data_IF_155804204023
#
_entry.id   IF_155804204023
#
_cell.length_a   1.000
_cell.length_b   1.000
_cell.length_c   1.000
_cell.angle_alpha   90.00
_cell.angle_beta   90.00
_cell.angle_gamma   90.00
#
_symmetry.space_group_name_H-M   'P 1'
#
loop_
_entity.id
_entity.type
_entity.pdbx_description
1 polymer ?
#
# COMPACT_ATOMS: atom_id res chain seq x y z
N UNK A 1 0.71 21.76 25.65
CA UNK A 1 0.28 22.09 23.86
C UNK A 1 1.65 22.24 23.04
N UNK A 2 2.77 22.50 23.30
CA UNK A 2 4.11 22.18 22.97
C UNK A 2 4.22 21.06 22.23
N UNK A 3 3.53 19.91 23.04
CA UNK A 3 4.19 18.45 22.92
C UNK A 3 3.30 17.79 21.61
N UNK A 4 2.44 18.70 22.02
CA UNK A 4 1.26 17.98 20.52
C UNK A 4 1.48 18.49 19.16
N UNK A 5 1.76 19.30 19.17
CA UNK A 5 2.57 20.03 17.75
C UNK A 5 4.15 19.48 17.43
N UNK A 6 4.94 18.93 18.37
CA UNK A 6 5.89 18.37 17.85
C UNK A 6 5.75 16.84 17.80
N UNK A 7 5.02 16.34 17.97
CA UNK A 7 4.57 15.27 17.43
C UNK A 7 3.90 15.27 16.17
N UNK A 8 2.99 15.92 16.18
CA UNK A 8 2.47 16.38 14.73
C UNK A 8 3.31 16.52 13.33
N UNK A 9 4.19 17.16 13.46
CA UNK A 9 5.53 18.28 12.85
C UNK A 9 6.23 16.76 12.62
N UNK A 10 6.50 15.80 13.93
CA UNK A 10 7.54 14.75 13.21
C UNK A 10 6.81 14.05 12.43
N UNK A 11 5.04 13.86 12.57
CA UNK A 11 4.40 12.97 12.08
C UNK A 11 4.41 12.91 10.82
N UNK A 12 4.53 14.43 10.49
CA UNK A 12 3.93 14.87 8.69
C UNK A 12 5.54 14.85 8.49
N UNK A 13 6.28 15.09 8.82
CA UNK A 13 7.53 15.20 8.22
C UNK A 13 8.03 13.14 7.98
N UNK A 14 7.70 12.54 8.91
CA UNK A 14 7.91 11.30 8.67
C UNK A 14 6.76 10.58 7.44
N UNK A 15 6.29 10.91 7.74
CA UNK A 15 4.96 11.32 6.38
C UNK A 15 4.95 11.36 5.02
N UNK A 16 6.09 12.67 4.93
CA UNK A 16 6.56 13.01 3.43
C UNK A 16 8.11 12.36 3.12
N UNK A 17 8.80 11.95 4.22
CA UNK A 17 9.95 10.74 4.21
C UNK A 17 9.11 9.19 3.47
N UNK A 18 8.61 9.38 3.92
CA UNK A 18 7.63 7.68 3.55
C UNK A 18 6.86 8.09 2.72
N UNK A 19 6.30 9.00 1.85
CA UNK A 19 5.32 9.32 0.42
C UNK A 19 6.51 9.47 -0.71
N UNK A 20 7.89 9.67 -0.61
CA UNK A 20 9.02 9.50 -1.30
C UNK A 20 10.41 9.06 -0.87
N UNK A 21 9.95 7.55 -0.47
CA UNK A 21 11.52 7.35 0.92
C UNK A 21 12.70 6.90 -0.45
N UNK A 22 12.66 7.12 -1.77
CA UNK A 22 13.22 6.25 -2.75
C UNK A 22 13.58 7.15 -3.94
N UNK A 23 13.81 8.38 -3.66
CA UNK A 23 13.83 9.75 -5.26
C UNK A 23 15.53 9.82 -5.03
N UNK A 24 15.77 8.87 -5.89
CA UNK A 24 16.90 8.44 -6.57
C UNK A 24 17.68 7.61 -5.48
N UNK A 25 17.43 6.56 -4.66
CA UNK A 25 18.41 5.52 -4.10
C UNK A 25 18.70 3.89 -5.07
N UNK A 26 19.80 3.84 -5.00
CA UNK A 26 19.56 2.37 -5.42
C UNK A 26 18.88 1.43 -4.49
N UNK A 27 18.18 0.76 -5.59
CA UNK A 27 17.08 -0.35 -5.38
C UNK A 27 17.23 -1.25 -4.02
N UNK A 28 18.58 -2.10 -4.21
CA UNK A 28 19.08 -2.75 -3.49
C UNK A 28 18.86 -2.66 -1.71
N UNK A 29 19.41 -1.00 -1.86
CA UNK A 29 20.07 -0.18 -0.29
C UNK A 29 18.85 0.27 0.29
N UNK A 30 17.51 0.22 -0.42
CA UNK A 30 16.74 0.24 -0.12
C UNK A 30 15.54 -0.39 0.51
N UNK A 31 15.74 -1.76 -0.01
CA UNK A 31 15.06 -2.60 0.58
C UNK A 31 15.64 -3.30 1.73
N UNK A 32 16.93 -3.04 2.12
CA UNK A 32 18.09 -2.98 3.13
C UNK A 32 17.31 -2.55 4.55
N UNK A 33 17.27 -1.01 3.64
CA UNK A 33 16.78 -0.03 4.80
C UNK A 33 15.53 -0.17 5.06
N UNK A 34 14.38 -0.92 4.67
CA UNK A 34 13.12 -0.93 4.88
C UNK A 34 12.81 -2.12 5.56
N UNK A 35 13.65 -3.17 5.52
CA UNK A 35 13.78 -4.35 6.20
C UNK A 35 14.40 -4.04 7.95
N UNK A 36 15.90 -3.62 7.68
CA UNK A 36 16.08 -3.10 9.07
C UNK A 36 15.18 -1.90 9.83
N UNK A 37 14.39 -1.19 9.67
CA UNK A 37 13.75 -0.29 10.18
C UNK A 37 12.09 -1.14 10.24
N UNK A 38 12.08 -2.19 9.61
CA UNK A 38 10.30 -3.10 10.24
C UNK A 38 10.95 -3.80 11.25
N UNK A 39 12.29 -4.32 11.56
CA UNK A 39 13.22 -5.25 12.67
C UNK A 39 13.12 -4.28 13.61
N UNK A 40 13.21 -3.22 13.40
CA UNK A 40 13.85 -2.08 14.43
C UNK A 40 11.99 -1.73 15.36
N UNK A 41 11.36 -1.37 14.14
CA UNK A 41 9.90 -0.86 14.86
C UNK A 41 9.09 -2.42 15.05
N UNK A 42 9.30 -3.17 14.96
CA UNK A 42 8.53 -4.38 15.40
C UNK A 42 9.40 -4.92 16.92
N UNK A 43 10.82 -4.90 17.15
CA UNK A 43 11.27 -5.11 18.34
C UNK A 43 10.90 -4.05 19.41
N UNK A 44 10.91 -2.40 19.25
CA UNK A 44 10.39 -1.35 19.56
C UNK A 44 8.38 -1.51 20.13
N UNK A 45 7.82 -1.93 18.97
CA UNK A 45 6.76 -2.31 19.09
C UNK A 45 6.25 -3.32 20.61
N UNK A 46 7.44 -4.52 20.55
CA UNK A 46 6.93 -5.53 21.75
C UNK A 46 7.32 -5.24 22.84
N UNK A 47 8.71 -3.93 22.96
CA UNK A 47 8.98 -3.52 23.91
C UNK A 47 8.11 -2.27 24.60
N UNK A 48 7.64 -2.13 23.87
CA UNK A 48 6.45 -0.61 24.15
C UNK A 48 5.16 -1.62 24.79
N UNK A 49 5.11 -2.58 24.48
CA UNK A 49 3.42 -3.27 24.59
C UNK A 49 4.01 -3.94 26.63
N UNK A 50 5.53 -4.02 26.56
CA UNK A 50 6.02 -5.11 27.55
C UNK A 50 6.06 -4.30 28.84
N UNK A 51 6.38 -3.36 28.16
CA UNK A 51 6.45 -1.95 29.39
C UNK A 51 4.57 -1.38 29.48
N UNK A 52 3.85 -1.47 28.94
CA UNK A 52 2.93 -0.70 29.10
C UNK A 52 2.12 -2.19 29.61
N UNK A 53 1.79 -3.31 29.63
CA UNK A 53 1.73 -4.17 30.44
C UNK A 53 2.20 -4.48 31.94
N UNK A 54 3.40 -4.28 31.92
CA UNK A 54 3.90 -3.98 33.80
C UNK A 54 3.39 -2.93 34.09
N UNK A 55 3.28 -1.27 33.53
CA UNK A 55 2.44 -0.69 34.04
C UNK A 55 0.91 -0.73 34.46
N UNK A 56 0.28 -2.03 33.64
CA UNK A 56 -0.94 -2.08 33.73
C UNK A 56 -1.26 -2.89 34.97
N UNK A 57 0.25 -4.09 35.10
CA UNK A 57 0.11 -4.58 36.18
C UNK A 57 0.11 -4.13 37.30
N UNK A 58 0.82 -3.43 37.58
CA UNK A 58 1.26 -2.55 38.68
C UNK A 58 -0.50 -1.35 39.32
N UNK A 59 -1.36 -1.28 38.14
CA UNK A 59 -2.11 -0.67 38.09
C UNK A 59 -3.03 -1.27 38.91
N UNK A 60 -3.26 -2.70 38.82
CA UNK A 60 -4.11 -3.39 39.27
C UNK A 60 -4.03 -4.04 40.70
N UNK A 61 -3.17 -3.50 40.99
CA UNK A 61 -3.06 -3.54 42.72
C UNK A 61 -2.73 -2.57 43.30
N UNK A 62 -3.88 -1.85 43.91
CA UNK A 62 -4.00 -0.95 45.05
C UNK A 62 -2.78 -1.08 46.58
N UNK A 63 -2.32 -2.18 46.22
CA UNK A 63 -1.50 -2.19 47.35
C UNK A 63 -0.07 -2.26 47.49
N UNK A 64 -0.02 -2.61 46.17
CA UNK A 64 1.59 -2.71 45.37
C UNK A 64 1.69 -1.04 44.97
N UNK A 65 0.62 -0.60 44.45
CA UNK A 65 0.49 0.77 44.06
C UNK A 65 1.14 2.02 45.89
N UNK A 66 0.43 1.70 46.86
CA UNK A 66 0.67 2.37 48.28
C UNK A 66 2.16 2.03 48.73
N UNK A 67 2.95 0.85 47.96
CA UNK A 67 4.37 0.10 48.45
C UNK A 67 4.95 1.50 47.88
N UNK A 68 4.93 1.86 46.65
CA UNK A 68 5.57 2.71 45.80
C UNK A 68 6.57 3.97 46.50
N UNK A 69 5.46 4.30 47.75
CA UNK A 69 5.93 5.56 48.83
C UNK A 69 7.20 4.88 49.12
N UNK A 70 8.07 4.23 48.69
CA UNK A 70 9.04 3.84 49.76
C UNK A 70 9.83 4.98 50.80
N UNK A 71 9.61 6.39 50.94
CA UNK A 71 9.99 6.99 52.23
C UNK A 71 8.89 6.83 53.41
N UNK A 72 7.63 7.01 52.98
CA UNK A 72 6.18 7.08 53.66
C UNK A 72 6.90 5.46 54.53
N UNK A 73 7.20 4.25 53.65
CA UNK A 73 7.76 2.94 54.22
C UNK A 73 8.68 2.79 55.05
N UNK A 74 9.66 3.65 54.57
CA UNK A 74 11.57 3.57 55.39
C UNK A 74 10.59 3.77 56.62
N UNK A 75 10.21 5.47 56.47
CA UNK A 75 9.85 6.66 57.42
C UNK A 75 9.15 6.10 58.80
N UNK A 76 8.33 5.10 58.28
CA UNK A 76 7.23 4.92 59.17
C UNK A 76 6.58 3.66 59.42
N UNK A 77 7.19 2.37 59.45
CA UNK A 77 7.16 1.05 58.83
C UNK A 77 5.67 0.15 60.17
N UNK A 78 5.69 0.86 60.87
CA UNK A 78 4.31 0.90 61.69
C UNK A 78 3.29 1.48 61.11
N UNK A 79 2.85 2.31 60.87
CA UNK A 79 1.70 3.04 59.96
C UNK A 79 1.39 2.05 58.59
N UNK A 80 2.17 1.05 58.58
CA UNK A 80 1.72 0.04 57.25
C UNK A 80 0.36 -0.91 58.02
N UNK A 81 1.09 -1.39 59.02
CA UNK A 81 -0.27 -1.94 59.67
C UNK A 81 -1.02 -1.65 60.64
N UNK A 82 -0.98 0.18 61.27
CA UNK A 82 -2.27 0.77 61.58
C UNK A 82 -2.86 1.72 60.99
N UNK A 83 -2.84 2.25 59.78
CA UNK A 83 -3.60 2.82 59.36
C UNK A 83 -4.61 2.15 58.31
N UNK A 84 -5.68 1.64 58.51
CA UNK A 84 -7.06 1.55 57.47
C UNK A 84 -6.87 2.06 56.09
N UNK A 85 -6.55 3.30 56.09
CA UNK A 85 -6.51 3.90 54.89
C UNK A 85 -5.31 4.44 54.38
N UNK A 86 -4.38 3.37 54.76
CA UNK A 86 -2.88 3.47 54.16
C UNK A 86 -2.93 2.39 52.24
N UNK A 87 -3.98 1.68 52.16
CA UNK A 87 -4.40 1.46 51.03
C UNK A 87 -5.47 2.30 49.95
N UNK A 88 -5.77 3.50 50.86
CA UNK A 88 -6.41 4.38 49.71
C UNK A 88 -5.28 5.64 49.29
N UNK A 89 -4.14 5.78 49.95
CA UNK A 89 -3.30 6.81 49.72
C UNK A 89 -2.29 6.37 48.56
N UNK A 90 -2.86 5.89 47.20
CA UNK A 90 -2.16 5.82 46.34
C UNK A 90 -2.48 6.65 45.07
N UNK A 91 -3.19 7.45 45.32
CA UNK A 91 -4.47 8.24 44.20
C UNK A 91 -3.34 9.42 43.25
N UNK A 92 -2.10 9.65 43.82
CA UNK A 92 -1.11 10.71 43.15
C UNK A 92 -0.17 9.49 42.04
N UNK A 93 0.07 8.36 42.66
CA UNK A 93 1.10 6.70 42.05
C UNK A 93 0.01 6.99 40.98
N UNK A 94 -1.49 6.64 40.90
CA UNK A 94 -2.08 5.90 40.20
C UNK A 94 -2.71 6.99 38.94
N UNK A 95 -2.52 8.09 39.43
CA UNK A 95 -2.64 9.52 38.24
C UNK A 95 -1.72 9.52 37.28
N UNK A 96 -0.16 8.96 37.21
CA UNK A 96 0.82 9.26 37.58
C UNK A 96 1.18 7.86 36.34
N UNK A 97 0.41 6.59 36.65
CA UNK A 97 1.17 5.88 35.74
C UNK A 97 -0.12 5.72 34.66
N UNK A 98 -1.19 5.65 35.33
CA UNK A 98 -2.65 6.48 34.00
C UNK A 98 -1.86 7.11 33.00
N UNK A 99 -1.46 8.27 33.01
CA UNK A 99 -0.65 9.05 31.94
C UNK A 99 0.10 8.71 31.51
N UNK A 100 1.35 7.19 31.77
CA UNK A 100 2.29 7.07 31.33
C UNK A 100 1.21 5.60 30.69
N UNK A 101 0.60 4.80 31.07
CA UNK A 101 -0.67 3.85 29.93
C UNK A 101 -1.14 4.99 28.97
N UNK A 102 -1.36 5.92 29.10
CA UNK A 102 -2.26 6.72 28.02
C UNK A 102 -0.97 6.55 26.82
N UNK A 103 0.62 7.58 27.49
CA UNK A 103 1.42 7.89 26.73
C UNK A 103 1.73 6.74 26.10
N UNK A 104 2.28 5.53 26.48
CA UNK A 104 2.31 4.17 25.96
C UNK A 104 1.29 4.04 25.41
N UNK A 105 -0.21 3.95 25.50
CA UNK A 105 -1.15 3.30 24.24
C UNK A 105 -0.74 4.80 23.28
N UNK A 106 -0.51 5.78 23.26
CA UNK A 106 -0.37 6.22 22.07
C UNK A 106 0.61 6.11 20.99
N UNK A 107 1.48 6.15 21.86
CA UNK A 107 3.21 5.31 20.88
C UNK A 107 2.59 4.15 20.69
N UNK A 108 2.03 3.00 20.93
CA UNK A 108 1.48 1.95 20.22
C UNK A 108 0.54 2.52 19.09
N UNK A 109 -0.18 2.94 19.11
CA UNK A 109 -1.00 3.48 17.85
C UNK A 109 0.01 3.66 16.66
N UNK A 110 1.05 4.97 16.82
CA UNK A 110 1.98 5.44 16.30
C UNK A 110 2.66 4.54 15.77
N UNK A 111 3.19 3.37 16.28
CA UNK A 111 4.13 2.23 15.70
C UNK A 111 3.35 1.59 14.94
N UNK A 112 1.64 1.41 15.49
CA UNK A 112 0.98 0.50 14.13
C UNK A 112 1.16 1.53 13.04
N UNK A 113 0.95 2.69 13.22
CA UNK A 113 0.76 3.27 11.78
C UNK A 113 1.79 3.28 11.07
N UNK A 114 2.94 3.22 11.82
CA UNK A 114 4.39 3.33 11.03
C UNK A 114 4.31 1.78 10.24
N UNK A 115 4.31 0.34 11.43
CA UNK A 115 4.08 -0.52 10.25
C UNK A 115 3.37 -0.59 9.38
N UNK A 116 2.24 -0.06 9.26
CA UNK A 116 1.42 -0.16 7.85
C UNK A 116 2.50 0.76 6.74
N UNK A 117 2.85 1.62 7.01
CA UNK A 117 3.36 2.41 6.15
C UNK A 117 4.90 1.91 5.34
N UNK A 118 4.86 0.83 6.28
CA UNK A 118 6.67 -0.19 5.87
C UNK A 118 5.68 -1.10 5.15
N UNK A 119 4.61 -1.86 5.52
CA UNK A 119 4.38 -2.48 4.27
C UNK A 119 3.21 -2.10 3.27
N UNK A 120 2.97 -0.95 3.25
CA UNK A 120 3.22 -0.29 1.83
C UNK A 120 3.93 0.18 0.90
N UNK A 121 5.00 0.20 1.81
CA UNK A 121 6.12 0.60 1.19
C UNK A 121 6.93 -0.49 0.78
N UNK A 122 7.36 -1.55 1.16
CA UNK A 122 7.04 -3.21 0.86
C UNK A 122 6.22 -3.47 -0.40
N UNK A 123 5.19 -3.08 -0.67
CA UNK A 123 4.50 -3.45 -1.95
C UNK A 123 4.34 -2.60 -3.03
N UNK A 124 4.96 -1.53 -2.64
CA UNK A 124 5.42 -0.35 -3.68
C UNK A 124 6.71 -0.56 -4.46
N UNK A 125 7.93 -1.03 -3.42
CA UNK A 125 9.14 -1.91 -4.19
C UNK A 125 8.80 -3.10 -4.43
N UNK A 126 8.13 -4.30 -4.36
CA UNK A 126 7.12 -5.37 -5.11
C UNK A 126 6.88 -5.14 -6.40
N UNK A 127 5.90 -4.25 -6.61
CA UNK A 127 5.36 -3.95 -7.89
C UNK A 127 6.49 -2.49 -8.95
N UNK A 128 7.04 -2.16 -8.42
CA UNK A 128 8.53 -1.53 -8.86
C UNK A 128 8.79 -2.91 -9.80
N UNK A 129 9.61 -3.33 -9.11
CA UNK A 129 10.38 -5.06 -9.52
C UNK A 129 9.77 -5.92 -10.53
N UNK A 130 8.47 -6.09 -9.89
CA UNK A 130 7.46 -6.46 -11.06
C UNK A 130 7.31 -5.36 -12.69
N UNK A 131 7.11 -4.53 -12.37
CA UNK A 131 7.24 -3.38 -13.59
C UNK A 131 8.39 -3.42 -14.04
N UNK A 132 10.17 -3.34 -13.92
CA UNK A 132 10.77 -3.84 -14.10
C UNK A 132 11.01 -4.61 -15.03
N UNK A 133 10.77 -6.26 -14.36
CA UNK A 133 11.05 -7.62 -15.13
C UNK A 133 9.95 -7.61 -16.31
N UNK A 134 8.96 -6.98 -16.10
CA UNK A 134 7.52 -7.06 -17.10
C UNK A 134 7.98 -5.93 -18.37
N UNK A 135 8.59 -5.13 -18.00
CA UNK A 135 9.52 -4.15 -19.01
C UNK A 135 10.88 -4.56 -19.65
N UNK A 136 11.51 -5.64 -19.05
CA UNK A 136 12.51 -6.32 -19.79
C UNK A 136 12.10 -7.41 -20.34
N UNK A 137 10.57 -8.23 -20.20
CA UNK A 137 9.71 -9.11 -20.76
C UNK A 137 9.33 -8.16 -22.17
N UNK A 138 9.16 -7.26 -21.87
CA UNK A 138 8.11 -6.82 -23.30
C UNK A 138 8.97 -6.11 -24.22
N UNK A 139 10.43 -5.83 -23.71
CA UNK A 139 11.57 -6.02 -24.59
C UNK A 139 11.99 -7.04 -25.20
N UNK A 140 12.18 -7.36 -24.71
CA UNK A 140 12.32 -9.15 -24.99
C UNK A 140 11.88 -9.55 -26.19
N UNK A 141 10.49 -9.79 -26.34
CA UNK A 141 9.45 -10.09 -26.99
C UNK A 141 9.07 -9.00 -28.26
N UNK A 142 9.38 -7.70 -28.16
CA UNK A 142 9.90 -6.60 -29.24
C UNK A 142 11.21 -7.49 -30.25
N UNK A 143 12.00 -7.21 -29.44
CA UNK A 143 13.38 -7.50 -30.29
C UNK A 143 13.29 -8.91 -30.54
N UNK A 144 12.42 -9.80 -30.02
CA UNK A 144 12.07 -11.29 -30.98
C UNK A 144 11.52 -10.92 -32.39
N UNK A 145 10.49 -10.60 -31.99
CA UNK A 145 9.85 -10.29 -33.23
C UNK A 145 10.48 -9.48 -34.55
N UNK A 146 11.19 -8.12 -33.86
CA UNK A 146 11.89 -7.28 -34.93
C UNK A 146 13.04 -8.74 -35.43
N UNK A 147 13.78 -9.44 -34.73
CA UNK A 147 14.94 -10.28 -35.28
C UNK A 147 14.36 -11.37 -36.37
N UNK A 148 12.87 -11.78 -35.43
CA UNK A 148 12.04 -12.85 -36.61
C UNK A 148 11.98 -12.45 -38.27
N UNK A 149 11.32 -11.34 -38.22
CA UNK A 149 10.76 -10.81 -39.26
C UNK A 149 12.30 -9.94 -40.15
N UNK A 150 13.23 -9.78 -39.51
CA UNK A 150 14.51 -9.24 -40.47
C UNK A 150 14.74 -10.39 -40.92
N UNK A 151 14.87 -11.58 -40.17
CA UNK A 151 15.55 -13.39 -40.83
C UNK A 151 14.69 -13.64 -41.92
N UNK A 152 13.24 -13.48 -41.87
CA UNK A 152 12.31 -13.48 -42.88
C UNK A 152 12.30 -12.88 -45.05
N UNK A 153 12.72 -11.52 -44.05
CA UNK A 153 12.91 -10.56 -45.26
C UNK A 153 15.02 -10.88 -45.90
N UNK A 154 15.81 -11.44 -44.74
CA UNK A 154 16.93 -11.61 -45.18
C UNK A 154 16.50 -13.35 -46.02
N UNK A 155 15.97 -14.02 -46.00
CA UNK A 155 16.06 -15.42 -46.30
C UNK A 155 15.40 -14.94 -48.03
N UNK A 156 14.48 -14.37 -47.89
CA UNK A 156 13.66 -14.17 -48.96
C UNK A 156 14.88 -12.99 -50.18
N UNK A 157 15.47 -12.33 -49.57
CA UNK A 157 16.31 -11.50 -50.02
C UNK A 157 17.68 -12.24 -50.17
N UNK A 158 18.20 -13.00 -49.71
CA UNK A 158 19.18 -14.17 -49.86
C UNK A 158 18.42 -14.74 -51.43
N UNK A 159 17.41 -15.84 -51.36
CA UNK A 159 16.96 -16.78 -52.26
C UNK A 159 17.06 -16.06 -53.48
N UNK A 160 16.61 -14.76 -53.47
CA UNK A 160 16.48 -14.01 -54.74
C UNK A 160 17.73 -13.11 -55.24
N UNK A 161 18.64 -12.87 -54.45
CA UNK A 161 20.32 -12.40 -54.32
C UNK A 161 21.36 -13.61 -54.95
N UNK A 162 20.72 -14.90 -54.90
CA UNK A 162 22.03 -15.44 -55.49
C UNK A 162 22.25 -15.23 -56.96
N UNK A 163 23.15 -15.79 -57.17
CA UNK A 163 23.43 -15.69 -59.10
C UNK A 163 22.88 -17.17 -59.62
N UNK A 164 22.10 -17.41 -59.53
CA UNK A 164 21.42 -18.61 -60.24
C UNK A 164 20.08 -17.65 -61.32
N UNK A 165 20.57 -17.96 -62.29
CA UNK A 165 19.23 -17.30 -63.46
C UNK A 165 17.62 -18.29 -63.21
N UNK A 166 17.15 -17.24 -62.16
CA UNK A 166 15.62 -17.81 -62.02
C UNK A 166 14.96 -17.29 -63.38
N UNK A 167 14.75 -17.83 -64.40
CA UNK A 167 13.84 -17.79 -65.38
C UNK A 167 12.57 -16.78 -65.21
N UNK A 168 12.17 -16.39 -64.23
CA UNK A 168 11.28 -15.42 -63.28
C UNK A 168 12.03 -14.13 -64.21
N UNK A 169 13.09 -13.85 -64.25
CA UNK A 169 13.67 -12.32 -64.67
C UNK A 169 13.39 -12.21 -66.59
N UNK A 170 13.72 -13.33 -67.21
CA UNK A 170 13.72 -13.10 -68.70
C UNK A 170 11.99 -12.71 -69.15
N UNK A 171 11.27 -13.55 -68.02
CA UNK A 171 9.76 -13.34 -68.36
C UNK A 171 8.90 -12.61 -68.04
N UNK A 172 9.08 -11.73 -67.17
CA UNK A 172 8.47 -10.49 -66.04
C UNK A 172 9.35 -9.29 -65.69
N UNK A 173 10.46 -8.67 -66.85
CA UNK A 173 10.68 -7.32 -66.19
C UNK A 173 9.99 -6.45 -65.93
N UNK A 174 9.22 -5.37 -65.12
CA UNK A 174 10.62 -5.55 -63.57
C UNK A 174 9.74 -5.90 -62.36
N UNK A 175 8.79 -6.43 -62.43
CA UNK A 175 8.05 -7.48 -61.38
C UNK A 175 8.52 -7.87 -60.29
N UNK A 176 9.01 -8.91 -60.34
CA UNK A 176 9.74 -9.41 -59.50
C UNK A 176 10.77 -8.57 -58.40
N UNK A 177 11.60 -7.76 -58.86
CA UNK A 177 11.91 -6.81 -57.88
C UNK A 177 11.57 -5.68 -56.80
N UNK A 178 9.96 -5.35 -57.61
CA UNK A 178 8.97 -4.68 -57.01
C UNK A 178 8.36 -5.41 -56.57
N UNK A 179 8.18 -6.38 -56.78
CA UNK A 179 7.12 -7.51 -55.66
C UNK A 179 7.96 -7.86 -54.34
N UNK A 180 9.31 -8.06 -54.75
CA UNK A 180 10.63 -7.95 -53.44
C UNK A 180 10.60 -7.00 -52.05
N UNK A 181 10.94 -5.59 -53.03
CA UNK A 181 10.48 -4.12 -52.50
C UNK A 181 9.39 -4.15 -51.45
N UNK A 182 8.22 -4.31 -52.03
CA UNK A 182 7.00 -4.22 -51.53
C UNK A 182 6.24 -5.14 -50.48
N UNK A 183 6.96 -6.49 -50.65
CA UNK A 183 6.55 -7.70 -49.67
C UNK A 183 7.61 -7.10 -48.71
N UNK A 184 9.07 -6.69 -48.53
CA UNK A 184 9.95 -5.86 -47.79
C UNK A 184 9.19 -4.68 -46.57
N UNK A 185 8.50 -3.90 -47.22
CA UNK A 185 7.97 -2.82 -46.97
C UNK A 185 6.83 -3.09 -46.16
N UNK A 186 6.00 -4.06 -46.39
CA UNK A 186 4.46 -4.57 -46.14
C UNK A 186 4.79 -5.64 -44.14
N UNK A 187 5.68 -6.20 -44.88
CA UNK A 187 6.28 -6.77 -43.46
C UNK A 187 6.88 -6.13 -42.39
N UNK A 188 7.71 -5.12 -42.79
CA UNK A 188 7.94 -3.84 -42.19
C UNK A 188 7.20 -2.76 -41.49
N UNK A 189 5.96 -2.37 -42.07
CA UNK A 189 5.06 -1.63 -41.81
C UNK A 189 3.70 -2.46 -41.03
N UNK A 190 3.84 -3.27 -41.64
CA UNK A 190 3.02 -4.98 -40.67
C UNK A 190 3.85 -4.85 -38.86
N UNK A 191 5.22 -5.05 -38.64
CA UNK A 191 5.67 -5.76 -37.83
C UNK A 191 5.58 -3.89 -36.59
N UNK A 192 5.67 -2.61 -37.87
CA UNK A 192 5.34 -1.63 -36.64
C UNK A 192 4.23 -1.21 -35.87
N UNK A 193 3.14 -1.72 -37.54
CA UNK A 193 1.82 -1.68 -36.72
C UNK A 193 1.36 -2.84 -35.58
N UNK A 194 1.62 -3.73 -35.56
CA UNK A 194 1.68 -4.89 -34.29
C UNK A 194 1.98 -4.35 -33.27
N UNK A 195 3.47 -3.93 -33.25
CA UNK A 195 4.07 -3.23 -32.24
C UNK A 195 3.01 -1.94 -31.16
N UNK A 196 2.71 -1.04 -32.26
CA UNK A 196 1.26 0.26 -31.96
C UNK A 196 0.20 -0.09 -31.49
N UNK A 197 -0.13 -1.18 -31.97
CA UNK A 197 -2.12 -1.25 -31.94
C UNK A 197 -1.55 -2.75 -30.62
N UNK A 198 -1.02 -3.12 -30.25
CA UNK A 198 -1.14 -4.55 -29.56
C UNK A 198 -1.08 -4.41 -27.98
N UNK A 199 -0.02 -2.98 -27.98
CA UNK A 199 -0.43 -2.53 -26.22
C UNK A 199 -1.51 -1.75 -26.11
N UNK A 200 -2.21 -1.13 -26.85
CA UNK A 200 -3.22 -0.20 -27.07
C UNK A 200 -4.48 -0.78 -26.74
N UNK A 201 -4.76 -1.93 -28.01
CA UNK A 201 -5.97 -2.92 -27.14
C UNK A 201 -6.00 -3.58 -26.32
N UNK A 202 -4.99 -3.73 -25.25
CA UNK A 202 -4.43 -5.09 -23.81
C UNK A 202 -4.79 -3.49 -23.03
N UNK A 203 -4.51 -2.66 -23.45
CA UNK A 203 -4.90 -1.40 -21.92
C UNK A 203 -6.36 -1.37 -21.89
N UNK A 204 -6.70 -0.78 -23.16
CA UNK A 204 -8.21 -0.70 -23.17
C UNK A 204 -9.24 -1.75 -22.63
N UNK A 205 -8.96 -2.93 -23.24
CA UNK A 205 -9.49 -4.22 -22.59
C UNK A 205 -9.63 -4.17 -20.89
N UNK A 206 -8.53 -4.42 -20.41
CA UNK A 206 -7.71 -4.26 -18.98
C UNK A 206 -8.84 -3.20 -18.08
N UNK A 207 -9.02 -2.17 -18.56
CA UNK A 207 -10.22 -1.25 -18.29
C UNK A 207 -11.46 -1.48 -17.83
N UNK A 208 -12.26 -2.27 -19.21
CA UNK A 208 -13.16 -2.89 -19.01
C UNK A 208 -13.03 -4.26 -17.94
N UNK A 209 -12.31 -4.95 -18.10
CA UNK A 209 -12.14 -5.98 -16.88
C UNK A 209 -12.08 -5.64 -15.69
N UNK A 210 -11.74 -4.35 -14.83
CA UNK A 210 -11.13 -3.69 -13.83
C UNK A 210 -12.96 -2.91 -13.39
N UNK A 211 -13.52 -2.30 -14.42
CA UNK A 211 -15.14 -2.06 -14.25
C UNK A 211 -15.96 -2.95 -14.15
N UNK A 212 -16.04 -4.60 -14.82
CA UNK A 212 -16.98 -5.30 -14.73
C UNK A 212 -16.71 -5.84 -13.41
N UNK A 213 -15.50 -5.86 -12.66
CA UNK A 213 -15.32 -6.71 -11.84
C UNK A 213 -15.64 -5.87 -9.87
N UNK A 214 -15.69 -4.78 -10.10
CA UNK A 214 -16.04 -3.54 -9.45
C UNK A 214 -17.85 -3.60 -8.61
N UNK A 215 -18.09 -3.59 -10.61
CA UNK A 215 -19.89 -3.85 -10.63
C UNK A 215 -20.49 -5.21 -10.14
N UNK A 216 -19.93 -6.24 -10.33
CA UNK A 216 -19.99 -7.39 -10.01
C UNK A 216 -20.02 -7.87 -8.16
N UNK A 217 -19.45 -6.59 -8.17
CA UNK A 217 -19.02 -6.68 -6.19
C UNK A 217 -20.29 -6.10 -5.79
N UNK A 218 -20.72 -4.68 -6.24
CA UNK A 218 -21.76 -3.74 -5.67
C UNK A 218 -22.78 -4.57 -5.99
N UNK A 219 -23.43 -5.18 -7.57
CA UNK A 219 -24.63 -6.07 -7.36
C UNK A 219 -24.62 -7.32 -6.53
N UNK A 220 -23.82 -8.05 -6.13
CA UNK A 220 -23.87 -8.99 -4.96
C UNK A 220 -24.01 -8.55 -3.46
N UNK A 221 -23.23 -7.08 -2.77
CA UNK A 221 -23.59 -6.67 -1.72
C UNK A 221 -24.57 -5.75 -1.68
N UNK A 222 -25.32 -4.91 -2.31
CA UNK A 222 -26.17 -4.27 -2.44
C UNK A 222 -27.57 -5.02 -2.36
N UNK A 223 -28.23 -6.19 -2.79
CA UNK A 223 -29.21 -7.02 -2.54
C UNK A 223 -29.21 -7.38 -0.83
N UNK A 224 -27.62 -7.61 0.16
CA UNK A 224 -27.36 -8.13 0.88
C UNK A 224 -27.77 -6.81 1.97
N UNK A 225 -27.36 -5.84 1.65
CA UNK A 225 -27.88 -4.26 2.79
C UNK A 225 -29.06 -4.20 2.66
N UNK A 226 -29.58 -4.13 1.86
CA UNK A 226 -30.92 -3.94 1.31
C UNK A 226 -31.96 -5.08 1.90
N UNK A 227 -31.48 -5.83 1.93
CA UNK A 227 -32.53 -7.08 2.76
C UNK A 227 -32.41 -7.35 4.35
N UNK A 228 -31.05 -6.64 4.77
CA UNK A 228 -30.48 -6.33 6.66
C UNK A 228 -31.53 -5.30 6.96
N UNK A 229 -31.77 -4.09 5.71
CA UNK A 229 -32.47 -3.18 6.31
C UNK A 229 -33.96 -3.31 5.97
N UNK A 230 -34.42 -4.03 5.44
CA UNK A 230 -35.96 -4.67 5.46
C UNK A 230 -36.59 -5.50 6.66
N UNK A 231 -35.39 -6.01 7.12
CA UNK A 231 -35.61 -6.38 7.98
C UNK A 231 -35.57 -5.95 9.59
N UNK A 232 -35.00 -5.20 9.63
CA UNK A 232 -34.59 -3.96 10.79
C UNK A 232 -35.68 -2.21 10.68
N UNK A 233 -36.15 -2.66 9.30
CA UNK A 233 -36.79 -1.21 9.03
C UNK A 233 -38.21 -1.23 9.33
N UNK A 234 -38.87 -2.10 10.49
CA UNK A 234 -40.25 -2.23 10.57
C UNK A 234 -40.02 -1.50 12.18
N UNK A 235 -39.35 -1.00 12.68
CA UNK A 235 -39.69 -0.35 14.22
C UNK A 235 -39.10 0.91 14.47
N UNK A 236 -38.44 1.93 13.33
CA UNK A 236 -37.88 3.06 13.30
C UNK A 236 -38.12 3.83 12.78
N UNK A 237 -38.92 3.84 11.65
CA UNK A 237 -39.33 4.62 10.68
C UNK A 237 -40.06 6.24 10.39
N UNK A 238 -40.33 6.45 12.18
CA UNK A 238 -41.20 7.29 12.24
C UNK A 238 -40.70 8.54 13.26
N UNK A 239 -39.69 8.18 13.93
CA UNK A 239 -39.42 8.75 15.06
C UNK A 239 -38.29 10.00 15.01
N UNK A 240 -37.26 9.78 13.32
CA UNK A 240 -35.86 9.95 13.50
C UNK A 240 -35.44 11.30 12.39
N UNK A 241 -36.66 11.02 10.96
CA UNK A 241 -36.99 11.39 10.01
C UNK A 241 -37.43 13.41 10.47
N UNK A 242 -38.58 13.62 11.14
CA UNK A 242 -39.05 14.65 11.51
C UNK A 242 -38.26 15.75 11.99
N UNK A 243 -36.98 15.61 13.00
CA UNK A 243 -36.43 16.42 13.80
C UNK A 243 -35.47 16.95 12.70
N UNK A 244 -35.03 16.83 11.39
CA UNK A 244 -34.16 17.22 10.54
C UNK A 244 -34.44 17.82 9.61
N UNK A 245 -35.48 18.44 9.83
CA UNK A 245 -36.12 19.04 8.61
C UNK A 245 -36.79 20.60 9.15
N UNK A 246 -36.51 20.87 10.77
CA UNK A 246 -37.65 21.80 10.79
C UNK A 246 -36.91 22.81 12.11
N UNK A 247 -35.76 23.68 11.37
CA UNK A 247 -35.67 24.98 12.02
C UNK A 247 -34.38 25.94 11.16
N UNK A 248 -34.96 26.30 10.57
CA UNK A 248 -34.27 27.65 8.99
C UNK A 248 -34.91 28.51 9.14
N UNK A 249 -35.68 29.35 9.44
CA UNK A 249 -36.32 30.30 8.80
C UNK A 249 -35.33 31.66 8.20
N UNK A 250 -35.10 32.27 7.34
CA UNK A 250 -34.16 33.17 7.21
C UNK A 250 -34.58 34.51 8.08
N UNK A 251 -33.89 35.22 8.41
CA UNK A 251 -34.23 36.60 8.77
C UNK A 251 -32.90 37.63 8.32
N UNK A 252 -33.47 38.67 7.49
CA UNK A 252 -32.97 40.02 7.09
C UNK A 252 -31.40 39.86 6.67
#
# INVERSE_FOLDING_TARGET
>A
AALKDETRGALHALRLAVADPFGGLDDSVSFEVVRSLRERVRALTVSVRGAARAVAEVLDDDVQMAFIYLKKVHFAPELYEQDPNFRSQHEEVELLFESYLNALSSLQAALETVEYSIDSSERFVAQRLSSQRNGLLRLDVTFTVITAAISLCSFITGVFGMNLSSGVEELFEPWPFVGVTVLLVTVIAGTAAVMTYAPQVVYSARLIGRARRKQLHVDEILPRMMASFRTNGGSLGNAGFASLLGSGKPQQ
#
